data_IF_966888861231
#
_entry.id   IF_966888861231
#
_cell.length_a   1.000
_cell.length_b   1.000
_cell.length_c   1.000
_cell.angle_alpha   90.00
_cell.angle_beta   90.00
_cell.angle_gamma   90.00
#
_symmetry.space_group_name_H-M   'P 1'
#
loop_
_entity.id
_entity.type
_entity.pdbx_description
1 polymer ?
#
# COMPACT_ATOMS: atom_id res chain seq x y z
N UNK A 1 31.81 29.84 11.78
CA UNK A 1 30.18 28.83 12.03
C UNK A 1 29.16 29.45 11.09
N UNK A 2 28.39 28.67 10.41
CA UNK A 2 27.18 28.51 10.27
C UNK A 2 26.85 27.24 9.08
N UNK A 3 26.90 25.98 9.35
CA UNK A 3 26.41 25.67 8.80
C UNK A 3 25.76 25.08 7.86
N UNK A 4 25.36 24.90 6.78
CA UNK A 4 24.05 24.70 5.57
C UNK A 4 24.01 23.55 5.53
N UNK A 5 23.63 23.01 6.46
CA UNK A 5 22.83 21.38 6.21
C UNK A 5 21.65 21.63 5.48
N UNK A 6 21.11 22.71 4.82
CA UNK A 6 19.69 22.52 3.81
C UNK A 6 19.41 21.05 3.51
N UNK A 7 19.48 19.97 4.63
CA UNK A 7 18.61 18.67 4.27
C UNK A 7 17.05 19.22 3.19
N UNK A 8 17.12 19.17 1.60
CA UNK A 8 15.63 19.08 1.34
C UNK A 8 15.16 17.61 1.65
N UNK A 9 13.85 17.59 2.61
CA UNK A 9 12.98 16.69 2.37
C UNK A 9 13.25 15.93 1.18
N UNK A 10 13.49 14.74 0.39
CA UNK A 10 12.96 14.01 -0.52
C UNK A 10 11.58 13.93 -0.42
N UNK A 11 11.26 13.83 -2.14
CA UNK A 11 10.01 14.35 -2.51
C UNK A 11 9.60 12.84 -1.82
N UNK A 12 8.67 13.03 -1.14
CA UNK A 12 7.96 11.75 -0.41
C UNK A 12 6.59 11.36 -1.23
N UNK A 13 6.07 10.68 -1.86
CA UNK A 13 4.94 10.12 -2.61
C UNK A 13 3.95 10.68 -1.97
N UNK A 14 3.00 11.57 -3.25
CA UNK A 14 1.78 12.14 -2.30
C UNK A 14 0.16 11.68 -3.23
N UNK A 15 -0.43 11.03 -2.67
CA UNK A 15 -1.97 10.89 -3.25
C UNK A 15 -2.49 12.30 -3.25
N UNK A 16 -2.21 12.14 -4.98
CA UNK A 16 -2.94 13.46 -6.12
C UNK A 16 -4.57 12.94 -5.68
N UNK A 17 -5.20 12.14 -5.54
CA UNK A 17 -6.75 11.85 -5.76
C UNK A 17 -7.72 11.90 -4.46
N UNK A 18 -7.21 11.60 -3.03
CA UNK A 18 -7.06 11.93 -1.71
C UNK A 18 -8.58 13.09 -2.06
N UNK A 19 -8.29 14.23 -2.76
CA UNK A 19 -9.68 14.65 -2.44
C UNK A 19 -11.23 14.65 -3.11
N UNK A 20 -10.93 13.27 -4.18
CA UNK A 20 -11.40 12.73 -4.79
C UNK A 20 -12.65 12.01 -3.73
N UNK A 21 -11.30 10.39 -2.84
CA UNK A 21 -11.47 9.82 -2.46
C UNK A 21 -12.80 9.98 -1.27
N UNK A 22 -11.76 11.19 -0.13
CA UNK A 22 -12.62 11.59 0.60
C UNK A 22 -11.83 10.87 2.13
N UNK A 23 -10.77 10.25 1.79
CA UNK A 23 -9.35 9.17 2.13
C UNK A 23 -8.21 9.48 1.09
N UNK A 24 -6.47 9.38 1.74
CA UNK A 24 -5.74 9.18 1.51
C UNK A 24 -5.23 7.18 1.33
N UNK A 25 -5.22 6.86 0.29
CA UNK A 25 -4.54 5.45 0.44
C UNK A 25 -3.66 4.94 0.91
N UNK A 26 -2.59 6.32 1.67
CA UNK A 26 -1.36 5.94 2.35
C UNK A 26 -1.20 7.44 3.60
N UNK A 27 -1.44 6.74 4.39
CA UNK A 27 -1.13 8.08 5.35
C UNK A 27 0.22 8.17 5.64
N UNK A 28 0.68 9.47 6.52
CA UNK A 28 1.97 9.70 7.25
C UNK A 28 2.09 8.46 8.38
N UNK A 29 1.46 8.09 9.21
CA UNK A 29 0.94 7.10 10.23
C UNK A 29 1.23 6.00 9.59
N UNK A 30 0.58 5.25 8.19
CA UNK A 30 1.05 4.04 8.00
C UNK A 30 2.55 4.15 7.67
N UNK A 31 3.51 5.19 6.95
CA UNK A 31 4.63 5.27 6.34
C UNK A 31 5.54 5.38 7.94
N UNK A 32 4.90 5.22 8.95
CA UNK A 32 5.81 5.05 10.19
C UNK A 32 5.62 3.73 10.61
N UNK A 33 4.68 2.65 10.29
CA UNK A 33 4.69 1.16 10.22
C UNK A 33 4.79 0.29 9.79
N UNK A 34 4.28 0.50 8.63
CA UNK A 34 4.69 -0.12 7.45
C UNK A 34 6.70 0.01 7.19
N UNK A 35 7.08 -1.25 7.02
CA UNK A 35 8.54 -1.73 6.95
C UNK A 35 9.07 -0.76 5.46
N UNK A 36 10.27 -0.79 5.33
CA UNK A 36 10.73 -0.25 4.11
C UNK A 36 10.80 -1.52 2.86
N UNK A 37 10.75 -1.57 1.63
CA UNK A 37 10.94 -2.59 0.53
C UNK A 37 12.50 -2.87 0.91
N UNK A 38 12.04 -4.48 1.34
CA UNK A 38 13.28 -5.25 1.33
C UNK A 38 13.50 -5.83 2.80
N UNK A 39 12.68 -5.17 3.33
CA UNK A 39 12.52 -5.53 5.10
C UNK A 39 12.83 -6.86 5.20
N UNK A 40 11.54 -7.48 4.44
CA UNK A 40 11.29 -8.92 4.48
C UNK A 40 12.25 -9.57 4.11
N UNK A 41 12.91 -9.20 3.26
CA UNK A 41 13.75 -10.34 2.14
C UNK A 41 14.42 -11.12 2.45
N UNK A 42 14.65 -11.61 3.79
CA UNK A 42 15.44 -12.50 4.75
C UNK A 42 14.56 -13.89 5.51
N UNK A 43 12.67 -13.04 5.58
CA UNK A 43 12.37 -14.00 5.94
C UNK A 43 11.81 -15.18 5.42
N UNK A 44 11.96 -16.30 6.24
CA UNK A 44 11.91 -17.99 5.93
C UNK A 44 10.64 -18.26 5.88
N UNK A 45 9.77 -17.67 6.27
CA UNK A 45 8.26 -18.24 6.43
C UNK A 45 6.96 -16.39 6.25
N UNK A 46 7.05 -16.22 4.49
CA UNK A 46 6.28 -14.92 4.21
C UNK A 46 4.72 -14.79 5.05
N UNK A 47 4.53 -16.12 4.93
CA UNK A 47 2.87 -16.07 5.69
C UNK A 47 3.04 -15.64 6.84
N UNK A 48 3.96 -15.85 8.13
CA UNK A 48 4.18 -14.97 9.59
C UNK A 48 4.27 -13.57 8.86
N UNK A 49 4.85 -13.06 7.65
CA UNK A 49 4.86 -11.52 7.44
C UNK A 49 3.10 -10.57 8.08
N UNK A 50 3.15 -9.33 8.79
CA UNK A 50 2.32 -8.53 9.07
C UNK A 50 1.66 -7.51 7.65
N UNK A 51 0.60 -7.69 7.19
CA UNK A 51 0.05 -7.08 5.87
C UNK A 51 -0.84 -5.96 7.21
N UNK A 52 -0.14 -4.53 6.90
CA UNK A 52 -0.46 -3.05 7.89
C UNK A 52 -1.24 -2.32 7.43
N UNK A 53 -1.30 -2.86 5.75
CA UNK A 53 -2.76 -2.41 5.26
C UNK A 53 -3.79 -3.06 4.07
N UNK A 54 -4.43 -2.63 4.32
CA UNK A 54 -5.45 -2.98 2.71
C UNK A 54 -5.75 -2.42 1.97
N UNK A 55 -5.72 -2.23 0.41
CA UNK A 55 -6.51 -0.98 -0.87
C UNK A 55 -7.67 -2.76 -1.36
N UNK A 56 -8.10 -1.88 -1.47
CA UNK A 56 -8.89 -3.01 -2.34
C UNK A 56 -9.89 -2.24 -3.51
N UNK A 57 -10.22 -2.66 -4.79
CA UNK A 57 -11.31 -2.03 -5.48
C UNK A 57 -12.61 -2.75 -5.31
N UNK A 58 -14.06 -1.94 -4.90
CA UNK A 58 -15.28 -2.55 -4.66
C UNK A 58 -15.61 -2.99 -6.67
N UNK A 59 -15.28 -2.50 -7.30
CA UNK A 59 -15.22 -2.55 -8.78
C UNK A 59 -14.91 -3.85 -9.65
N UNK A 60 -13.71 -4.27 -9.60
CA UNK A 60 -13.17 -5.25 -9.72
C UNK A 60 -13.05 -6.38 -8.85
N UNK A 61 -13.21 -6.24 -7.46
CA UNK A 61 -13.16 -7.19 -6.76
C UNK A 61 -11.36 -7.33 -6.06
N UNK A 62 -10.56 -6.72 -6.66
CA UNK A 62 -9.17 -6.95 -6.58
C UNK A 62 -9.00 -6.50 -4.78
N UNK A 63 -7.56 -6.94 -4.56
CA UNK A 63 -7.27 -6.59 -3.45
C UNK A 63 -5.92 -6.37 -3.41
N UNK A 64 -4.95 -5.46 -2.07
CA UNK A 64 -3.79 -5.26 -2.05
C UNK A 64 -3.60 -5.33 -0.10
N UNK A 65 -2.46 -5.62 -0.05
CA UNK A 65 -2.30 -6.12 1.37
C UNK A 65 -0.81 -6.19 1.76
N UNK A 66 -0.55 -4.70 2.16
CA UNK A 66 0.94 -4.36 2.08
C UNK A 66 1.31 -4.16 3.40
N UNK A 67 2.48 -5.32 3.03
CA UNK A 67 3.45 -5.45 3.89
C UNK A 67 4.68 -3.96 4.06
N UNK A 68 5.18 -3.90 2.86
CA UNK A 68 6.06 -3.11 2.50
C UNK A 68 5.80 -1.91 1.34
N UNK A 69 6.87 -0.66 2.15
CA UNK A 69 6.24 0.46 1.16
C UNK A 69 7.56 1.62 1.04
N UNK A 70 8.00 1.70 -0.11
CA UNK A 70 8.73 3.02 -0.23
C UNK A 70 7.68 4.00 -0.04
N UNK A 71 8.24 5.03 0.78
CA UNK A 71 7.40 6.58 0.81
C UNK A 71 7.81 7.45 -0.30
N UNK A 72 8.81 7.04 -0.73
CA UNK A 72 9.16 8.33 -1.66
C UNK A 72 8.65 7.92 -3.32
N UNK A 73 8.83 6.47 -3.42
CA UNK A 73 8.31 6.71 -4.89
C UNK A 73 6.83 6.12 -4.89
N UNK A 74 6.65 5.41 -3.86
CA UNK A 74 4.82 4.74 -3.83
C UNK A 74 4.74 3.34 -3.90
N UNK A 75 5.78 2.79 -4.53
CA UNK A 75 6.05 1.41 -4.57
C UNK A 75 5.87 0.56 -3.34
N UNK A 76 5.14 -0.48 -3.37
CA UNK A 76 4.56 -1.54 -2.60
C UNK A 76 4.66 -2.28 -2.91
N UNK A 77 5.26 -3.37 -2.00
CA UNK A 77 5.43 -4.76 -1.89
C UNK A 77 3.88 -5.64 -1.06
N UNK A 78 3.19 -6.81 -1.37
CA UNK A 78 2.49 -7.62 -0.21
C UNK A 78 2.05 -8.82 -1.33
N UNK A 79 0.93 -9.09 -0.39
CA UNK A 79 -0.24 -9.80 -1.46
C UNK A 79 -1.22 -9.00 -1.98
N UNK A 80 -1.11 -9.55 -3.08
CA UNK A 80 -2.65 -8.82 -4.26
C UNK A 80 -3.30 -10.13 -4.49
N UNK A 81 -4.58 -10.01 -4.14
CA UNK A 81 -5.78 -10.73 -4.66
C UNK A 81 -6.37 -10.27 -5.98
N UNK A 82 -6.25 -10.80 -7.07
CA UNK A 82 -6.72 -10.33 -8.27
C UNK A 82 -7.27 -12.19 -9.12
N UNK A 83 -6.51 -11.73 -10.07
CA UNK A 83 -6.53 -13.28 -11.14
C UNK A 83 -6.21 -14.71 -10.34
N UNK A 84 -5.01 -14.04 -9.53
CA UNK A 84 -4.18 -15.12 -8.78
C UNK A 84 -4.23 -14.33 -7.54
N UNK A 85 -4.53 -15.27 -6.48
CA UNK A 85 -3.11 -14.94 -5.13
C UNK A 85 -1.68 -14.93 -5.15
N UNK A 86 -0.98 -13.74 -5.10
CA UNK A 86 0.16 -13.84 -5.18
C UNK A 86 0.88 -12.98 -4.81
N UNK A 87 2.45 -12.87 -3.87
CA UNK A 87 3.21 -11.67 -3.59
C UNK A 87 3.75 -11.34 -5.17
N UNK A 88 3.56 -9.38 -4.69
CA UNK A 88 4.14 -8.92 -6.17
C UNK A 88 4.13 -7.08 -5.81
N UNK A 89 4.66 -6.97 -6.47
CA UNK A 89 4.73 -5.27 -6.36
C UNK A 89 3.48 -4.52 -7.04
N UNK A 90 3.45 -3.58 -6.66
CA UNK A 90 1.88 -2.62 -7.15
C UNK A 90 2.73 -1.20 -6.62
N UNK A 91 1.78 -0.27 -7.68
CA UNK A 91 2.51 1.09 -7.56
C UNK A 91 1.27 2.11 -7.31
N UNK A 92 1.36 2.60 -5.98
CA UNK A 92 0.31 2.95 -6.06
C UNK A 92 -0.19 4.74 -6.48
N UNK A 93 1.04 4.83 -7.27
CA UNK A 93 0.43 6.29 -8.45
C UNK A 93 -0.76 5.26 -9.60
N UNK A 94 -0.17 4.14 -10.09
CA UNK A 94 -0.70 3.82 -10.70
C UNK A 94 -2.18 3.36 -10.27
N UNK A 95 -2.84 2.65 -9.43
CA UNK A 95 -3.68 2.72 -8.43
C UNK A 95 -4.24 3.90 -8.16
N UNK A 96 -3.49 4.84 -7.46
CA UNK A 96 -4.55 5.95 -7.38
C UNK A 96 -4.66 6.52 -9.13
N UNK A 97 -4.56 6.25 -9.65
CA UNK A 97 -5.24 7.44 -11.25
C UNK A 97 -6.47 6.08 -11.59
N UNK A 98 -6.56 4.92 -11.26
CA UNK A 98 -7.70 4.00 -11.50
C UNK A 98 -9.13 4.69 -11.72
N UNK A 99 -9.66 4.92 -12.59
CA UNK A 99 -10.58 5.79 -12.03
C UNK A 99 -12.15 4.81 -13.10
N UNK A 100 -13.41 4.37 -12.45
CA UNK A 100 -15.07 4.60 -13.05
C UNK A 100 -15.42 5.49 -13.12
N UNK A 101 -16.80 5.20 -13.94
CA UNK A 101 -17.75 5.73 -14.07
C UNK A 101 -17.67 7.56 -14.29
N UNK A 102 -16.40 7.42 -15.25
CA UNK A 102 -16.40 9.54 -15.44
C UNK A 102 -14.97 10.28 -14.38
N UNK A 103 -14.62 9.41 -13.94
CA UNK A 103 -13.45 9.64 -12.85
C UNK A 103 -14.07 9.13 -11.43
N UNK A 104 -14.46 8.61 -10.74
CA UNK A 104 -14.47 8.15 -9.65
C UNK A 104 -13.59 7.29 -9.13
N UNK A 105 -12.89 7.30 -8.60
CA UNK A 105 -11.60 6.94 -8.08
C UNK A 105 -12.15 5.26 -7.78
N UNK A 106 -11.08 4.24 -8.64
CA UNK A 106 -11.58 2.86 -8.19
C UNK A 106 -10.95 2.10 -7.38
N UNK A 107 -9.59 2.50 -6.68
CA UNK A 107 -9.33 1.30 -5.33
C UNK A 107 -9.33 2.52 -4.14
N UNK A 108 -10.22 1.91 -3.03
CA UNK A 108 -10.23 2.26 -1.81
C UNK A 108 -8.94 1.98 -0.94
N UNK A 109 -8.86 2.67 0.33
CA UNK A 109 -8.20 1.65 1.47
C UNK A 109 -9.32 1.89 2.63
N UNK A 110 -9.54 0.16 2.63
CA UNK A 110 -10.24 -0.21 4.31
C UNK A 110 -9.50 0.50 4.98
N UNK A 111 -10.25 1.36 5.91
CA UNK A 111 -9.91 2.26 6.75
C UNK A 111 -9.92 1.43 8.04
N UNK A 112 -10.93 -0.03 7.92
CA UNK A 112 -10.94 -0.61 9.52
C UNK A 112 -9.87 -1.70 9.44
N UNK A 113 -9.41 -1.77 8.34
CA UNK A 113 -8.37 -2.52 8.73
C UNK A 113 -7.63 -3.39 9.77
N UNK A 114 -7.60 -4.21 10.21
CA UNK A 114 -6.82 -4.57 11.37
C UNK A 114 -5.52 -5.29 10.81
N UNK A 115 -4.47 -4.69 10.78
CA UNK A 115 -3.21 -5.67 10.62
C UNK A 115 -3.00 -7.26 11.15
N UNK A 116 -2.86 -8.01 10.33
CA UNK A 116 -2.81 -9.61 10.43
C UNK A 116 -1.87 -10.09 9.43
N UNK A 117 -0.86 -11.58 9.61
CA UNK A 117 -0.63 -11.88 8.71
C UNK A 117 -1.34 -12.27 7.51
N UNK A 118 -0.08 -12.85 6.81
CA UNK A 118 -0.55 -13.21 5.33
C UNK A 118 -0.57 -14.53 5.14
N UNK A 119 -0.54 -15.44 6.13
CA UNK A 119 -1.31 -16.55 6.25
C UNK A 119 -2.64 -16.62 6.45
N UNK A 120 -3.01 -16.04 7.64
CA UNK A 120 -4.38 -15.69 8.15
C UNK A 120 -5.19 -14.86 7.02
N UNK A 121 -4.55 -14.15 5.90
CA UNK A 121 -5.29 -13.52 5.00
C UNK A 121 -5.64 -14.70 3.79
N UNK A 122 -4.50 -15.50 3.76
CA UNK A 122 -4.42 -16.67 2.32
C UNK A 122 -5.62 -17.69 2.92
N UNK A 123 -5.68 -18.05 4.29
CA UNK A 123 -6.77 -19.70 4.78
C UNK A 123 -8.29 -18.68 4.44
N UNK A 124 -8.15 -17.40 4.25
CA UNK A 124 -9.76 -16.46 4.27
C UNK A 124 -9.84 -16.75 2.86
N UNK A 125 -8.92 -16.53 2.10
CA UNK A 125 -8.80 -16.09 -0.06
C UNK A 125 -9.73 -17.39 -0.16
N UNK A 126 -10.62 -17.85 -1.18
CA UNK A 126 -11.39 -17.83 -1.90
C UNK A 126 -11.36 -18.10 -3.26
#
# INVERSE_FOLDING_TARGET
MTDKKGTTAAAMWQDRHSGRRGHKLMTRELGDTIPALYANENEEDYDAVVAAAKLFSPYSGWRWYVTEWDRETGLCFGLVEGFEVELGYFDLSELSEVTVFGGVPAVERDLYWQPRTIGEIRGEAR
#
